data_IF_432622281321
#
_entry.id   IF_432622281321
#
_cell.length_a   1.000
_cell.length_b   1.000
_cell.length_c   1.000
_cell.angle_alpha   90.00
_cell.angle_beta   90.00
_cell.angle_gamma   90.00
#
_symmetry.space_group_name_H-M   'P 1'
#
loop_
_entity.id
_entity.type
_entity.pdbx_description
1 polymer ?
#
# COMPACT_ATOMS: atom_id res chain seq x y z
N UNK A 1 -4.93 -5.98 -1.61
CA UNK A 1 -4.18 -5.27 -2.14
C UNK A 1 -2.91 -5.15 -2.45
N UNK A 2 -1.89 -5.12 -1.09
CA UNK A 2 -1.04 -5.23 -1.04
C UNK A 2 0.44 -6.09 -0.96
N UNK A 3 -0.75 -7.22 -0.46
CA UNK A 3 0.19 -8.80 -1.24
C UNK A 3 0.13 -8.50 -2.75
N UNK A 4 -0.73 -8.57 -3.83
CA UNK A 4 -0.77 -8.79 -5.08
C UNK A 4 0.51 -7.52 -5.56
N UNK A 5 -0.23 -6.29 -5.42
CA UNK A 5 1.25 -5.46 -5.49
C UNK A 5 2.71 -5.93 -5.58
N UNK A 6 3.16 -6.53 -4.01
CA UNK A 6 4.12 -6.95 -3.88
C UNK A 6 4.91 -8.06 -4.21
N UNK A 7 3.44 -9.07 -5.42
CA UNK A 7 4.04 -10.47 -6.02
C UNK A 7 3.93 -10.09 -7.11
N UNK A 8 2.92 -9.45 -7.94
CA UNK A 8 2.74 -8.73 -9.51
C UNK A 8 2.99 -7.65 -9.83
N UNK A 9 3.84 -6.44 -8.90
CA UNK A 9 4.45 -4.98 -9.04
C UNK A 9 2.95 -4.05 -10.43
N UNK A 10 1.45 -5.25 -9.81
CA UNK A 10 0.40 -4.08 -10.69
C UNK A 10 -0.60 -5.03 -9.92
N UNK A 11 -2.13 -4.03 -9.70
CA UNK A 11 -3.28 -4.06 -9.10
C UNK A 11 -3.84 -3.62 -10.66
N UNK A 12 -4.59 -4.47 -11.01
CA UNK A 12 -6.15 -4.54 -12.02
C UNK A 12 -7.33 -4.76 -11.82
N UNK A 13 -8.49 -4.85 -12.21
CA UNK A 13 -9.75 -5.14 -12.05
C UNK A 13 -9.95 -6.53 -11.80
N UNK A 14 -9.14 -7.78 -12.74
CA UNK A 14 -8.79 -8.58 -12.93
C UNK A 14 -8.47 -9.24 -11.55
N UNK A 15 -7.43 -8.82 -10.65
CA UNK A 15 -7.05 -9.34 -9.49
C UNK A 15 -7.79 -9.62 -8.50
N UNK A 16 -9.14 -8.88 -8.59
CA UNK A 16 -10.52 -9.45 -7.59
C UNK A 16 -11.29 -10.48 -7.75
N UNK A 17 -11.17 -11.10 -9.20
CA UNK A 17 -11.73 -12.43 -9.37
C UNK A 17 -11.38 -13.61 -8.94
N UNK A 18 -12.37 -14.44 -8.17
CA UNK A 18 -12.12 -15.70 -7.52
C UNK A 18 -10.72 -16.19 -8.38
N UNK A 19 -10.69 -16.78 -9.45
CA UNK A 19 -9.25 -17.40 -10.52
C UNK A 19 -8.06 -17.09 -9.77
N UNK A 20 -7.72 -15.13 -9.68
CA UNK A 20 -6.67 -14.79 -9.72
C UNK A 20 -6.81 -15.06 -8.11
N UNK A 21 -7.46 -15.30 -7.09
CA UNK A 21 -7.40 -15.42 -5.57
C UNK A 21 -6.99 -16.35 -5.28
N UNK A 22 -7.00 -17.46 -6.00
CA UNK A 22 -6.98 -19.14 -6.19
C UNK A 22 -5.41 -19.06 -5.70
N UNK A 23 -4.58 -18.19 -5.82
CA UNK A 23 -3.22 -18.23 -6.09
C UNK A 23 -2.62 -18.26 -4.37
N UNK A 24 -1.90 -19.33 -3.66
CA UNK A 24 -1.66 -19.69 -2.71
C UNK A 24 -0.66 -18.55 -1.68
N UNK A 25 -0.24 -17.83 -3.09
CA UNK A 25 1.11 -17.03 -2.38
C UNK A 25 0.59 -15.73 -1.89
N UNK A 26 -0.83 -15.18 -2.24
CA UNK A 26 -1.48 -14.26 -1.79
C UNK A 26 -2.01 -14.60 -0.59
N UNK A 27 -2.49 -14.95 0.29
CA UNK A 27 -3.21 -15.81 1.33
C UNK A 27 -1.74 -15.99 2.74
N UNK A 28 -1.03 -17.14 1.57
CA UNK A 28 0.42 -17.29 2.51
C UNK A 28 1.06 -15.66 3.10
N UNK A 29 1.26 -14.48 1.97
CA UNK A 29 2.10 -13.18 2.41
C UNK A 29 0.94 -12.55 3.19
N UNK A 30 -0.45 -12.68 2.77
CA UNK A 30 -1.17 -11.83 4.05
C UNK A 30 -1.51 -12.96 5.58
N UNK A 31 -1.20 -13.77 5.63
CA UNK A 31 -1.27 -14.46 6.70
C UNK A 31 0.36 -13.79 7.46
N UNK A 32 1.37 -13.40 6.64
CA UNK A 32 2.83 -12.27 6.81
C UNK A 32 2.59 -11.11 7.48
N UNK A 33 1.32 -10.61 7.07
CA UNK A 33 0.96 -8.75 7.78
C UNK A 33 0.36 -8.45 8.66
N UNK A 34 1.51 -7.32 9.13
CA UNK A 34 0.61 -6.79 10.54
C UNK A 34 0.20 -5.55 9.98
N UNK A 35 -0.72 -5.27 10.89
CA UNK A 35 -0.93 -3.81 10.31
C UNK A 35 -1.41 -3.44 11.66
N UNK A 36 -0.86 -1.93 11.75
CA UNK A 36 -0.61 -1.29 12.86
C UNK A 36 -1.37 0.55 12.18
N UNK A 37 -1.89 0.88 13.59
CA UNK A 37 -2.12 2.34 13.86
C UNK A 37 -0.89 3.15 14.11
N UNK A 38 -0.71 4.29 13.02
CA UNK A 38 0.13 5.53 13.02
C UNK A 38 -0.43 6.69 13.60
N UNK A 39 -0.73 6.97 14.64
CA UNK A 39 -1.38 8.22 14.35
C UNK A 39 -1.36 9.16 14.17
N UNK A 40 -0.07 9.13 13.46
CA UNK A 40 -0.07 10.61 12.61
C UNK A 40 -0.85 11.17 11.59
N UNK A 41 -0.81 9.96 11.02
CA UNK A 41 -1.78 9.52 10.05
C UNK A 41 -3.33 9.43 9.96
N UNK A 42 -3.76 9.42 11.01
CA UNK A 42 -4.79 9.38 11.71
C UNK A 42 -5.13 10.93 11.94
N UNK A 43 -4.56 11.47 12.32
CA UNK A 43 -4.10 13.01 12.58
C UNK A 43 -4.32 13.89 11.74
N UNK A 44 -3.35 13.66 10.60
CA UNK A 44 -3.44 13.77 9.08
C UNK A 44 -4.18 13.70 8.21
N UNK A 45 -5.35 12.86 8.00
CA UNK A 45 -6.42 12.20 7.33
C UNK A 45 -7.54 13.16 8.30
N UNK A 46 -8.03 13.07 9.39
CA UNK A 46 -8.94 14.31 9.45
C UNK A 46 -8.23 16.16 9.69
N UNK A 47 -7.08 16.33 9.34
CA UNK A 47 -6.39 17.73 8.85
C UNK A 47 -7.33 18.52 8.16
N UNK A 48 -8.20 19.36 7.92
CA UNK A 48 -8.83 20.02 6.66
C UNK A 48 -7.78 20.07 5.42
N UNK A 49 -6.52 20.93 5.99
CA UNK A 49 -5.54 21.58 5.10
C UNK A 49 -4.97 20.00 4.45
N UNK A 50 -4.72 18.94 5.31
CA UNK A 50 -4.04 18.07 4.75
C UNK A 50 -4.98 16.75 3.85
N UNK A 51 -5.80 16.56 4.40
CA UNK A 51 -6.84 15.44 4.35
C UNK A 51 -5.68 14.23 3.29
N UNK A 52 -4.69 13.84 4.17
CA UNK A 52 -3.77 13.02 3.98
C UNK A 52 -3.95 11.65 3.92
N UNK A 53 -3.65 10.91 3.03
CA UNK A 53 -4.29 8.99 3.27
C UNK A 53 -2.86 8.07 3.16
N UNK A 54 -2.35 8.64 4.23
CA UNK A 54 -0.99 7.84 4.98
C UNK A 54 -0.83 6.15 5.20
N UNK A 55 0.20 6.07 4.27
CA UNK A 55 0.43 4.40 4.19
C UNK A 55 1.88 4.35 4.39
N UNK A 56 2.35 3.18 4.60
CA UNK A 56 3.94 2.81 4.84
C UNK A 56 4.26 1.47 5.11
N UNK A 57 4.83 1.18 4.39
CA UNK A 57 5.12 -0.40 4.05
C UNK A 57 6.74 -1.05 3.86
N UNK A 58 6.98 -2.04 5.05
CA UNK A 58 8.27 -2.26 4.93
C UNK A 58 8.40 -4.09 5.12
N UNK A 59 9.07 -4.70 4.66
CA UNK A 59 9.11 -6.29 4.13
C UNK A 59 10.53 -6.84 4.86
N UNK A 60 10.14 -7.34 5.85
CA UNK A 60 11.86 -8.19 7.02
C UNK A 60 11.56 -9.51 6.17
N UNK A 61 12.67 -10.24 5.72
CA UNK A 61 13.12 -11.31 5.28
C UNK A 61 13.48 -12.39 6.70
N UNK A 62 13.44 -13.79 5.64
CA UNK A 62 14.19 -14.50 7.19
C UNK A 62 15.53 -14.47 7.32
N UNK A 63 16.42 -13.91 6.81
CA UNK A 63 18.00 -13.72 6.75
C UNK A 63 18.15 -12.63 7.65
N UNK A 64 16.95 -11.84 8.40
CA UNK A 64 17.08 -10.89 9.20
C UNK A 64 17.40 -9.54 8.59
N UNK A 65 17.42 -9.46 7.35
CA UNK A 65 17.20 -7.83 6.55
C UNK A 65 15.98 -7.55 6.29
N UNK A 66 15.70 -5.84 6.19
CA UNK A 66 14.27 -5.79 5.78
C UNK A 66 14.66 -4.47 4.49
N UNK A 67 13.67 -4.15 3.43
CA UNK A 67 13.94 -2.79 3.33
C UNK A 67 13.84 -1.68 3.92
N UNK A 68 14.09 -0.54 3.34
CA UNK A 68 13.36 0.36 3.64
C UNK A 68 12.43 0.73 3.82
N UNK A 69 11.44 1.67 5.04
CA UNK A 69 10.03 1.93 5.11
C UNK A 69 9.33 2.79 4.31
N UNK A 70 9.28 2.11 2.77
CA UNK A 70 8.19 3.04 1.91
C UNK A 70 7.04 3.74 2.73
N UNK A 71 7.08 4.94 2.45
CA UNK A 71 6.02 5.67 3.18
C UNK A 71 5.50 6.83 2.19
N UNK A 72 3.44 6.92 1.69
CA UNK A 72 3.34 7.29 0.93
C UNK A 72 2.10 8.45 1.34
N UNK A 73 2.04 9.77 1.76
CA UNK A 73 1.54 10.28 2.36
C UNK A 73 0.08 10.94 1.76
N UNK A 74 0.41 10.92 0.38
CA UNK A 74 -0.62 11.78 -0.57
C UNK A 74 -0.70 10.80 -1.72
N UNK A 75 -2.23 10.35 -2.31
CA UNK A 75 -2.12 8.92 -3.38
C UNK A 75 -2.26 9.96 -4.54
N UNK A 76 -1.43 9.06 -5.87
CA UNK A 76 -1.46 10.00 -6.92
C UNK A 76 -2.89 11.04 -7.44
N UNK A 77 -3.73 10.71 -7.40
CA UNK A 77 -5.20 11.08 -7.18
C UNK A 77 -5.37 12.49 -6.35
N UNK A 78 -4.66 12.82 -5.59
CA UNK A 78 -4.51 13.58 -4.29
C UNK A 78 -4.35 15.64 -5.06
N UNK A 79 -5.14 16.41 -4.18
CA UNK A 79 -5.15 17.47 -4.89
C UNK A 79 -4.04 17.58 -5.05
N UNK A 80 -2.79 17.23 -4.06
CA UNK A 80 -1.76 18.17 -3.90
C UNK A 80 -0.29 17.27 -5.09
N UNK A 81 -0.95 16.52 -5.79
CA UNK A 81 -0.24 15.48 -6.73
C UNK A 81 -0.60 15.54 -7.74
N UNK A 82 -1.72 16.76 -8.29
CA UNK A 82 -1.88 16.60 -9.49
C UNK A 82 -1.49 16.39 -10.56
N UNK A 83 0.09 17.42 -10.39
CA UNK A 83 1.12 17.06 -11.50
C UNK A 83 1.40 16.31 -12.38
N UNK A 84 1.60 15.53 -11.23
CA UNK A 84 2.23 14.19 -11.27
C UNK A 84 0.83 13.05 -12.11
N UNK A 85 -0.28 13.45 -11.91
CA UNK A 85 -1.71 12.56 -12.45
C UNK A 85 -1.63 13.13 -13.66
N UNK A 86 -1.55 14.33 -14.54
CA UNK A 86 -1.65 14.20 -15.84
C UNK A 86 -0.47 13.77 -16.76
N UNK A 87 0.63 13.88 -16.41
CA UNK A 87 2.10 13.20 -17.10
C UNK A 87 2.12 11.67 -17.63
N UNK A 88 1.16 10.78 -17.01
CA UNK A 88 1.05 9.35 -17.49
C UNK A 88 -0.08 8.84 -17.90
#
# INVERSE_FOLDING_TARGET
MVAVALLHGAITAECYQDEFARDPRIDALRAKMRVTEEPRFTAEYYDPEKRAVGNSVQVFFEDGTATEKASIDYPVGHCRRRRVSVEK
#
